data_IF_198635033521
#
_entry.id   IF_198635033521
#
_cell.length_a   1.000
_cell.length_b   1.000
_cell.length_c   1.000
_cell.angle_alpha   90.00
_cell.angle_beta   90.00
_cell.angle_gamma   90.00
#
_symmetry.space_group_name_H-M   'P 1'
#
loop_
_entity.id
_entity.type
_entity.pdbx_description
1 polymer ?
#
# COMPACT_ATOMS: atom_id res chain seq x y z
N UNK A 1 7.85 -16.76 28.80
CA UNK A 1 7.06 -16.77 27.83
C UNK A 1 6.11 -16.27 26.92
N UNK A 2 6.78 -15.66 25.52
CA UNK A 2 6.64 -14.83 24.55
C UNK A 2 5.13 -14.94 24.04
N UNK A 3 3.81 -14.68 24.23
CA UNK A 3 2.62 -14.64 23.50
C UNK A 3 3.03 -14.47 22.34
N UNK A 4 3.17 -15.23 21.62
CA UNK A 4 3.45 -15.19 19.65
C UNK A 4 2.01 -14.75 19.18
N UNK A 5 1.46 -13.42 19.51
CA UNK A 5 0.16 -12.92 18.74
C UNK A 5 0.11 -13.36 17.45
N UNK A 6 -0.21 -14.55 17.31
CA UNK A 6 -1.33 -15.18 15.95
C UNK A 6 -1.89 -13.98 15.90
N UNK A 7 -1.68 -13.12 14.75
CA UNK A 7 -3.17 -12.24 14.13
C UNK A 7 -3.61 -12.97 13.55
N UNK A 8 -4.92 -13.37 14.26
CA UNK A 8 -6.26 -14.00 13.33
C UNK A 8 -6.04 -13.54 11.72
N UNK A 9 -6.76 -14.35 11.10
CA UNK A 9 -6.70 -13.82 9.62
C UNK A 9 -8.01 -12.72 9.64
N UNK A 10 -8.00 -11.39 9.47
CA UNK A 10 -8.76 -10.36 9.26
C UNK A 10 -10.22 -11.59 8.49
N UNK A 11 -11.19 -10.79 9.95
CA UNK A 11 -12.63 -11.20 8.80
C UNK A 11 -12.73 -10.18 8.52
N UNK A 12 -13.06 -10.47 7.41
CA UNK A 12 -13.68 -9.49 6.05
C UNK A 12 -12.98 -9.78 4.97
N UNK A 13 -13.51 -8.69 3.77
CA UNK A 13 -12.56 -8.81 2.37
C UNK A 13 -11.59 -8.24 2.51
N UNK A 14 -10.41 -9.47 1.53
CA UNK A 14 -9.32 -9.12 1.84
C UNK A 14 -8.97 -7.79 0.97
N UNK A 15 -7.98 -6.74 2.31
CA UNK A 15 -7.56 -5.36 1.95
C UNK A 15 -6.25 -5.48 0.88
N UNK A 16 -6.30 -4.45 0.07
CA UNK A 16 -5.32 -4.16 -0.93
C UNK A 16 -4.37 -2.71 -0.51
N UNK A 17 -3.41 -2.30 -0.12
CA UNK A 17 -2.67 -1.24 -0.37
C UNK A 17 -1.80 -0.68 -1.28
N UNK A 18 -2.22 0.33 -2.50
CA UNK A 18 -1.06 0.70 -3.57
C UNK A 18 -0.14 2.13 -2.34
N UNK A 19 1.35 1.63 -2.80
CA UNK A 19 2.42 2.58 -1.97
C UNK A 19 2.25 3.43 -3.35
N UNK A 20 3.24 5.05 -2.80
CA UNK A 20 3.40 5.49 -3.66
C UNK A 20 4.64 5.08 -4.37
N UNK A 21 4.90 4.62 -5.65
CA UNK A 21 6.04 4.29 -6.67
C UNK A 21 7.17 5.33 -6.37
N UNK A 22 8.29 4.65 -6.56
CA UNK A 22 9.44 5.21 -6.65
C UNK A 22 9.52 6.02 -8.11
N UNK A 23 10.02 7.05 -8.24
CA UNK A 23 10.57 7.50 -8.86
C UNK A 23 12.00 7.36 -9.61
N UNK A 24 12.22 6.68 -10.48
CA UNK A 24 13.84 6.29 -10.32
C UNK A 24 14.82 8.11 -11.21
N UNK A 25 15.73 8.42 -10.46
CA UNK A 25 16.69 9.10 -11.09
C UNK A 25 16.52 10.37 -10.67
N UNK A 26 15.72 10.70 -9.21
CA UNK A 26 15.12 11.75 -8.20
C UNK A 26 14.80 12.95 -9.01
N UNK A 27 13.91 12.74 -10.21
CA UNK A 27 13.24 13.98 -10.91
C UNK A 27 11.89 13.92 -10.24
N UNK A 28 11.50 15.20 -9.84
CA UNK A 28 10.25 15.66 -9.39
C UNK A 28 9.25 15.26 -9.90
N UNK A 29 9.27 15.82 -11.94
CA UNK A 29 8.17 15.20 -12.50
C UNK A 29 7.67 13.90 -12.59
N UNK A 30 9.01 13.11 -12.35
CA UNK A 30 8.43 11.72 -12.26
C UNK A 30 8.27 11.19 -11.12
N UNK A 31 8.59 11.62 -10.59
CA UNK A 31 7.80 11.63 -8.62
C UNK A 31 5.98 11.85 -8.54
N UNK A 32 5.82 12.95 -9.33
CA UNK A 32 4.14 13.61 -9.47
C UNK A 32 3.45 12.67 -10.39
N UNK A 33 4.38 11.70 -11.36
CA UNK A 33 3.50 10.65 -12.32
C UNK A 33 3.53 9.54 -11.64
N UNK A 34 4.20 9.17 -10.82
CA UNK A 34 4.33 7.80 -9.82
C UNK A 34 3.52 7.98 -8.93
N UNK A 35 3.06 8.96 -7.82
CA UNK A 35 1.87 9.33 -7.33
C UNK A 35 0.78 9.24 -7.78
N UNK A 36 0.59 9.94 -9.39
CA UNK A 36 -0.20 9.85 -10.29
C UNK A 36 -0.87 8.63 -10.46
N UNK A 37 0.08 7.62 -10.98
CA UNK A 37 -0.51 6.14 -11.18
C UNK A 37 -0.82 5.71 -9.94
N UNK A 38 -0.02 5.74 -8.91
CA UNK A 38 -0.78 5.37 -7.47
C UNK A 38 -2.30 5.23 -7.05
N UNK A 39 -2.24 6.42 -7.28
CA UNK A 39 -3.66 7.06 -7.40
C UNK A 39 -4.89 6.42 -8.25
N UNK A 40 -4.30 6.91 -9.51
CA UNK A 40 -5.32 5.96 -10.74
C UNK A 40 -5.67 4.42 -9.99
N UNK A 41 -4.89 3.93 -9.85
CA UNK A 41 -4.82 2.18 -9.14
C UNK A 41 -5.67 2.36 -8.21
N UNK A 42 -5.37 3.20 -7.28
CA UNK A 42 -6.47 3.48 -5.52
C UNK A 42 -8.00 3.57 -6.30
N UNK A 43 -8.07 4.61 -6.90
CA UNK A 43 -9.40 4.63 -7.63
C UNK A 43 -10.18 3.93 -8.23
N UNK A 44 -9.40 3.09 -9.48
CA UNK A 44 -9.79 1.46 -10.33
C UNK A 44 -10.31 0.44 -9.54
N UNK A 45 -9.10 0.38 -8.41
CA UNK A 45 -9.34 -0.66 -7.35
C UNK A 45 -10.24 -0.48 -6.81
N UNK A 46 -10.87 0.97 -5.89
CA UNK A 46 -11.65 0.82 -4.85
C UNK A 46 -13.28 0.99 -5.56
N UNK A 47 -13.65 0.72 -6.85
CA UNK A 47 -15.04 0.50 -7.23
C UNK A 47 -15.30 -1.65 -7.20
N UNK A 48 -14.30 -1.68 -6.33
CA UNK A 48 -14.28 -3.09 -6.40
C UNK A 48 -14.95 -4.18 -5.45
N UNK A 49 -16.08 -4.16 -5.17
CA UNK A 49 -16.97 -4.28 -4.00
C UNK A 49 -16.60 -5.85 -2.67
N UNK A 50 -15.71 -6.45 -3.69
CA UNK A 50 -15.12 -7.65 -2.78
C UNK A 50 -13.75 -7.45 -2.27
N UNK A 51 -13.29 -6.63 -2.41
CA UNK A 51 -11.93 -5.54 -2.06
C UNK A 51 -11.90 -4.83 -1.48
N UNK A 52 -11.08 -4.34 -0.50
CA UNK A 52 -10.88 -3.42 0.63
C UNK A 52 -10.03 -1.88 0.12
N UNK A 53 -10.01 -1.41 -0.41
CA UNK A 53 -9.01 -0.69 -0.43
C UNK A 53 -8.19 0.13 0.44
N UNK A 54 -6.86 0.45 1.00
CA UNK A 54 -6.71 0.83 2.05
C UNK A 54 -6.38 2.56 1.50
N UNK A 55 -6.66 3.60 2.14
CA UNK A 55 -7.21 5.15 2.49
C UNK A 55 -5.71 5.49 1.58
N UNK A 56 -5.66 6.24 0.59
CA UNK A 56 -4.86 6.86 -0.12
C UNK A 56 -3.26 7.81 1.01
N UNK A 57 -4.01 8.31 1.90
CA UNK A 57 -3.38 9.10 2.93
C UNK A 57 -2.63 8.18 4.26
N UNK A 58 -3.36 6.80 4.49
CA UNK A 58 -3.03 5.74 5.34
C UNK A 58 -1.47 5.21 4.01
N UNK A 59 -1.55 4.76 2.96
CA UNK A 59 -0.50 3.91 2.27
C UNK A 59 0.65 4.84 2.03
N UNK A 60 0.60 6.63 1.96
CA UNK A 60 1.35 6.99 1.72
C UNK A 60 2.06 7.95 2.77
N UNK A 61 1.93 7.37 3.84
CA UNK A 61 2.86 7.81 5.14
C UNK A 61 4.22 6.56 5.02
N UNK A 62 3.90 5.62 3.85
CA UNK A 62 5.05 4.91 4.16
C UNK A 62 6.17 5.23 2.83
N UNK A 63 6.18 6.05 1.64
CA UNK A 63 7.39 6.90 0.88
C UNK A 63 8.57 6.24 1.22
N UNK A 64 8.94 6.50 2.25
CA UNK A 64 10.48 6.29 2.63
C UNK A 64 10.89 5.43 2.78
N UNK A 65 10.14 4.56 3.49
CA UNK A 65 10.01 3.26 4.51
C UNK A 65 11.04 2.61 4.19
N UNK A 66 12.23 2.04 4.59
CA UNK A 66 12.66 0.48 4.64
C UNK A 66 12.53 0.00 4.80
N UNK A 67 11.15 0.06 5.25
CA UNK A 67 10.67 -1.27 5.98
C UNK A 67 10.54 -2.48 5.21
N UNK A 68 10.31 -3.56 5.17
CA UNK A 68 9.98 -4.63 4.26
C UNK A 68 8.17 -4.38 3.82
N UNK A 69 8.00 -4.58 2.85
CA UNK A 69 6.17 -4.91 2.31
C UNK A 69 5.43 -5.77 3.55
N UNK A 70 6.14 -6.37 4.02
CA UNK A 70 5.10 -7.23 4.61
C UNK A 70 4.84 -6.88 6.39
N UNK A 71 6.15 -6.11 6.67
CA UNK A 71 5.88 -4.96 7.72
C UNK A 71 4.54 -4.00 7.03
N UNK A 72 4.96 -3.18 6.39
CA UNK A 72 3.64 -2.43 5.96
C UNK A 72 2.32 -2.69 5.70
N UNK A 73 2.50 -4.15 5.20
CA UNK A 73 1.04 -4.48 4.75
C UNK A 73 0.87 -5.39 6.45
N UNK A 74 1.36 -5.57 7.07
CA UNK A 74 0.69 -6.15 8.93
C UNK A 74 0.39 -4.51 9.52
N UNK A 75 1.12 -3.56 9.30
CA UNK A 75 0.65 -2.14 10.10
C UNK A 75 -0.33 -1.88 9.51
N UNK A 76 -0.84 -1.42 8.08
CA UNK A 76 -1.92 -1.57 7.53
C UNK A 76 -3.03 -2.46 7.44
N UNK A 77 -2.86 -3.28 7.89
CA UNK A 77 -4.20 -4.58 7.68
C UNK A 77 -4.41 -4.88 6.55
N UNK A 78 -3.59 -4.72 5.32
CA UNK A 78 -3.41 -4.95 4.15
C UNK A 78 -2.49 -6.71 3.89
N UNK A 79 -3.95 -7.31 3.14
CA UNK A 79 -3.21 -8.55 2.66
C UNK A 79 -2.48 -8.55 1.54
N UNK A 80 -2.55 -7.41 0.83
CA UNK A 80 -1.97 -7.54 -0.42
C UNK A 80 -1.22 -5.54 -0.70
N UNK A 81 0.28 -5.66 -0.92
CA UNK A 81 0.69 -4.73 -1.35
C UNK A 81 1.22 -4.57 -2.91
N UNK A 82 0.84 -3.12 -3.57
CA UNK A 82 1.39 -2.80 -4.49
C UNK A 82 2.52 -1.85 -4.63
N UNK A 83 3.29 -2.59 -5.29
CA UNK A 83 4.66 -1.15 -5.21
C UNK A 83 5.41 -1.37 -6.49
N UNK A 84 6.31 -0.04 -6.94
CA UNK A 84 7.09 -0.06 -7.99
C UNK A 84 7.69 1.14 -8.24
N UNK A 85 8.70 0.90 -9.01
CA UNK A 85 9.10 2.21 -9.67
C UNK A 85 8.63 2.43 -10.95
N UNK A 86 8.76 3.79 -11.24
CA UNK A 86 8.80 4.74 -12.91
C UNK A 86 10.65 4.79 -12.81
#
# INVERSE_FOLDING_TARGET
PAVSQQKSPPKGPPAIAVLPFAGDGGERDVGYMADGIAEDIIYGLSNTRWLSVIAKSSSFQFRDDSLGTRVIGNALGARYIVSGTL
#
